data_IF_347356652348
#
_entry.id   IF_347356652348
#
_cell.length_a   1.000
_cell.length_b   1.000
_cell.length_c   1.000
_cell.angle_alpha   90.00
_cell.angle_beta   90.00
_cell.angle_gamma   90.00
#
_symmetry.space_group_name_H-M   'P 1'
#
loop_
_entity.id
_entity.type
_entity.pdbx_description
1 polymer ?
#
# COMPACT_ATOMS: atom_id res chain seq x y z
N UNK A 1 -6.68 3.75 2.58
CA UNK A 1 -5.38 3.61 2.32
C UNK A 1 -5.75 2.05 3.10
N UNK A 2 -5.22 0.69 1.68
CA UNK A 2 -5.15 -0.69 2.02
C UNK A 2 -3.94 -0.68 3.11
N UNK A 3 -4.01 -1.79 3.94
CA UNK A 3 -2.78 -2.04 4.70
C UNK A 3 -2.78 -3.74 4.51
N UNK A 4 -2.21 -4.30 3.83
CA UNK A 4 -1.96 -5.89 3.50
C UNK A 4 -0.79 -6.46 3.90
N UNK A 5 -1.15 -7.32 5.28
CA UNK A 5 0.50 -7.98 5.92
C UNK A 5 0.48 -8.45 4.68
N UNK A 6 1.91 -9.16 4.27
CA UNK A 6 1.91 -10.52 3.88
C UNK A 6 2.82 -11.37 4.61
N UNK A 7 2.36 -13.03 4.93
CA UNK A 7 2.83 -14.08 5.83
C UNK A 7 3.13 -13.12 7.26
N UNK A 8 2.35 -12.83 7.90
CA UNK A 8 2.19 -11.99 9.16
C UNK A 8 2.52 -12.51 10.30
N UNK A 9 3.76 -12.47 11.36
CA UNK A 9 3.71 -13.94 12.43
C UNK A 9 2.91 -13.48 13.26
N UNK A 10 2.70 -12.16 13.71
CA UNK A 10 1.99 -11.80 14.82
C UNK A 10 0.93 -10.99 14.42
N UNK A 11 -0.13 -10.11 14.75
CA UNK A 11 -1.25 -11.49 15.02
C UNK A 11 -1.38 -12.23 14.05
N UNK A 12 -1.17 -14.05 14.17
CA UNK A 12 -1.26 -14.94 13.13
C UNK A 12 -2.43 -14.59 12.67
N UNK A 13 -2.96 -14.68 11.37
CA UNK A 13 -4.04 -14.66 10.30
C UNK A 13 -4.63 -13.26 10.23
N UNK A 14 -3.85 -11.95 10.93
CA UNK A 14 -4.40 -10.66 10.76
C UNK A 14 -4.46 -10.45 8.95
N UNK A 15 -5.67 -10.20 8.95
CA UNK A 15 -6.30 -9.88 7.21
C UNK A 15 -5.51 -8.37 6.95
N UNK A 16 -5.39 -8.00 7.15
CA UNK A 16 -4.88 -6.61 7.29
C UNK A 16 -6.03 -5.74 7.68
N UNK A 17 -6.30 -3.99 6.94
CA UNK A 17 -6.89 -3.04 7.06
C UNK A 17 -6.92 -2.63 5.95
N UNK A 18 -8.46 -1.36 6.40
CA UNK A 18 -8.78 -0.94 5.23
C UNK A 18 -8.56 0.48 6.16
N UNK A 19 -7.47 1.37 6.05
CA UNK A 19 -8.00 2.61 6.77
C UNK A 19 -7.92 3.48 6.09
N UNK A 20 -8.35 5.02 6.80
CA UNK A 20 -8.50 6.48 6.57
C UNK A 20 -8.11 7.32 5.23
N UNK A 21 -8.14 7.44 4.57
CA UNK A 21 -7.51 7.79 3.59
C UNK A 21 -6.41 9.39 4.10
N UNK A 22 -7.08 9.94 5.15
CA UNK A 22 -6.43 10.63 5.92
C UNK A 22 -5.54 10.55 7.27
N UNK A 23 -5.69 9.05 7.16
CA UNK A 23 -4.82 8.46 8.23
C UNK A 23 -3.44 8.93 7.85
N UNK A 24 -2.00 8.84 8.88
CA UNK A 24 -0.90 8.79 8.96
C UNK A 24 -0.31 7.63 9.53
N UNK A 25 0.49 6.45 8.90
CA UNK A 25 0.84 5.14 9.18
C UNK A 25 1.89 5.28 9.73
N UNK A 26 2.21 4.85 10.88
CA UNK A 26 4.00 5.24 11.10
C UNK A 26 4.47 4.01 11.09
N UNK A 27 5.58 3.27 10.92
CA UNK A 27 5.59 1.95 10.85
C UNK A 27 7.76 2.25 11.78
N UNK A 28 7.60 1.60 12.87
CA UNK A 28 8.90 1.75 13.45
C UNK A 28 9.58 -0.04 13.22
N UNK A 29 11.00 0.28 12.94
CA UNK A 29 11.39 -1.25 12.68
C UNK A 29 12.22 -1.48 14.23
N UNK A 30 11.80 -2.33 14.74
CA UNK A 30 12.51 -3.03 16.15
C UNK A 30 13.71 -3.92 15.62
N UNK A 31 14.76 -4.23 16.23
CA UNK A 31 16.11 -4.50 16.63
C UNK A 31 16.69 -4.32 14.68
N UNK A 32 16.77 -2.92 14.25
CA UNK A 32 16.69 -2.73 12.87
C UNK A 32 18.20 -3.29 12.34
N UNK A 33 19.53 -3.51 13.59
CA UNK A 33 20.60 -3.87 13.23
C UNK A 33 21.27 -5.20 13.00
N UNK A 34 19.78 -6.24 13.55
CA UNK A 34 19.78 -7.46 13.86
C UNK A 34 19.15 -7.91 12.52
N UNK A 35 17.54 -7.42 12.50
CA UNK A 35 16.77 -7.74 11.33
C UNK A 35 16.30 -6.15 10.67
N UNK A 36 17.59 -5.89 9.56
CA UNK A 36 17.09 -4.69 8.57
C UNK A 36 15.82 -4.95 7.79
N UNK A 37 15.69 -4.14 7.21
CA UNK A 37 14.26 -3.85 6.60
C UNK A 37 14.26 -2.95 5.55
N UNK A 38 14.30 -3.23 4.19
CA UNK A 38 13.71 -2.51 2.76
C UNK A 38 12.77 -1.52 3.00
N UNK A 39 12.43 -0.54 2.40
CA UNK A 39 11.04 0.04 2.22
C UNK A 39 11.35 0.09 0.58
N UNK A 40 9.95 0.18 -0.36
CA UNK A 40 9.83 -0.12 -1.37
C UNK A 40 9.03 0.68 -1.83
N UNK A 41 8.94 1.85 -2.88
CA UNK A 41 8.27 2.82 -3.37
C UNK A 41 8.09 2.87 -4.86
N UNK A 42 7.42 2.06 -5.62
CA UNK A 42 7.17 2.22 -7.16
C UNK A 42 8.79 1.76 -7.48
N UNK A 43 9.90 2.69 -7.93
CA UNK A 43 11.33 2.00 -8.54
C UNK A 43 11.97 2.19 -7.28
N UNK A 44 11.74 3.31 -6.18
CA UNK A 44 12.82 3.95 -5.32
C UNK A 44 13.06 2.52 -4.17
N UNK A 45 13.99 2.30 -3.84
CA UNK A 45 14.38 1.32 -2.50
C UNK A 45 15.14 1.87 -1.71
N UNK A 46 14.45 1.88 -0.67
CA UNK A 46 15.63 2.76 0.79
C UNK A 46 15.65 1.34 1.57
N UNK A 47 17.31 1.21 1.97
CA UNK A 47 17.31 -0.06 2.45
C UNK A 47 17.50 0.01 4.04
N UNK A 48 18.07 -0.84 5.08
CA UNK A 48 18.66 0.00 6.25
C UNK A 48 17.90 0.73 7.29
N UNK A 49 16.29 0.57 6.47
CA UNK A 49 15.39 1.62 7.04
C UNK A 49 15.11 1.46 9.14
N UNK A 50 14.65 2.14 9.82
CA UNK A 50 14.80 2.73 11.06
C UNK A 50 13.25 3.14 11.71
N UNK A 51 12.36 3.96 10.88
CA UNK A 51 11.32 4.44 10.62
C UNK A 51 10.66 4.34 9.15
N UNK A 52 9.28 4.42 8.96
CA UNK A 52 8.86 4.83 7.92
C UNK A 52 7.40 5.38 8.48
N UNK A 53 6.87 6.95 7.89
CA UNK A 53 5.61 7.15 7.68
C UNK A 53 5.44 7.00 6.02
N UNK A 54 3.90 6.74 6.24
CA UNK A 54 3.16 6.85 4.97
C UNK A 54 1.52 7.46 4.97
N UNK A 55 1.23 8.58 4.08
CA UNK A 55 0.57 9.21 4.35
C UNK A 55 -0.43 9.18 2.86
N UNK A 56 -1.50 9.63 2.52
CA UNK A 56 -2.18 10.12 0.94
C UNK A 56 -1.43 11.25 0.79
N UNK A 57 -0.50 11.60 -0.20
CA UNK A 57 -0.47 12.39 -1.30
C UNK A 57 -1.87 13.23 -1.83
N UNK A 58 -1.90 14.67 -1.36
CA UNK A 58 -3.18 15.19 -2.29
C UNK A 58 -2.95 16.20 -3.32
N UNK A 59 -1.64 16.57 -3.38
CA UNK A 59 -1.15 17.74 -3.96
C UNK A 59 -0.83 16.72 -5.72
N UNK A 60 -0.90 15.63 -6.12
CA UNK A 60 -0.45 14.71 -6.79
C UNK A 60 -1.83 13.96 -7.78
N UNK A 61 -1.85 14.54 -9.16
CA UNK A 61 -2.75 14.11 -9.24
C UNK A 61 -2.46 13.65 -10.91
N UNK A 62 -3.10 12.90 -11.74
CA UNK A 62 -2.74 11.79 -12.56
C UNK A 62 -4.04 12.49 -13.80
N UNK A 63 -3.79 12.14 -14.90
CA UNK A 63 -4.78 12.24 -15.71
C UNK A 63 -5.00 11.13 -16.19
N UNK A 64 -6.20 9.91 -16.04
CA UNK A 64 -5.81 8.77 -16.96
C UNK A 64 -6.82 8.88 -18.11
N UNK A 65 -6.71 8.23 -19.34
CA UNK A 65 -7.36 8.18 -20.52
C UNK A 65 -8.22 6.91 -20.11
N UNK A 66 -9.78 7.24 -20.52
CA UNK A 66 -10.24 6.10 -20.83
C UNK A 66 -11.08 6.21 -21.83
N UNK A 67 -11.59 4.97 -22.32
CA UNK A 67 -12.48 4.20 -23.33
C UNK A 67 -13.88 4.54 -22.87
N UNK A 68 -15.02 5.80 -23.42
CA UNK A 68 -16.09 6.13 -22.94
C UNK A 68 -16.97 4.55 -23.11
N UNK A 69 -16.89 3.70 -24.17
CA UNK A 69 -17.40 2.22 -24.77
C UNK A 69 -16.75 1.80 -23.35
N UNK A 70 -15.79 1.67 -23.03
CA UNK A 70 -15.21 0.56 -22.14
C UNK A 70 -14.79 1.23 -20.39
N UNK A 71 -15.79 1.36 -19.93
CA UNK A 71 -15.73 2.36 -18.83
C UNK A 71 -14.49 1.91 -17.84
N UNK A 72 -13.64 2.81 -17.03
CA UNK A 72 -13.38 2.30 -16.06
C UNK A 72 -13.65 1.46 -14.81
N UNK A 73 -14.65 1.81 -14.69
CA UNK A 73 -16.01 1.23 -13.62
C UNK A 73 -15.84 -0.39 -13.98
N UNK A 74 -16.58 -0.72 -15.29
CA UNK A 74 -16.47 -1.63 -16.15
C UNK A 74 -15.28 -2.24 -16.06
N UNK A 75 -14.61 -2.13 -16.27
CA UNK A 75 -13.13 -2.77 -16.14
C UNK A 75 -12.90 -2.95 -14.80
N UNK A 76 -12.71 -2.43 -13.48
CA UNK A 76 -13.08 -2.80 -12.21
C UNK A 76 -14.23 -3.75 -11.99
N UNK A 77 -14.98 -3.58 -12.29
CA UNK A 77 -16.38 -4.68 -11.79
C UNK A 77 -15.87 -5.99 -12.24
N UNK A 78 -15.73 -6.26 -14.04
CA UNK A 78 -15.12 -6.98 -14.33
C UNK A 78 -13.85 -7.51 -13.87
N UNK A 79 -12.79 -6.99 -13.43
CA UNK A 79 -11.84 -7.81 -12.66
C UNK A 79 -11.94 -8.25 -11.66
N UNK A 80 -12.71 -7.91 -10.70
CA UNK A 80 -13.00 -8.24 -8.98
C UNK A 80 -14.02 -9.25 -9.22
N UNK A 81 -14.46 -9.61 -10.31
CA UNK A 81 -15.70 -10.63 -10.40
C UNK A 81 -15.17 -11.74 -11.00
N UNK A 82 -14.29 -11.88 -11.75
CA UNK A 82 -13.98 -12.77 -13.35
C UNK A 82 -13.82 -14.08 -12.35
N UNK A 83 -13.64 -13.82 -11.27
CA UNK A 83 -13.55 -15.14 -10.43
C UNK A 83 -13.92 -15.74 -9.00
#
# INVERSE_FOLDING_TARGET
>A
LALTPISAFRPRRWKGAILNNKSVVKLEILENNKRPVSASADNLEVRNVKSISIQQDLSSKIVLLYDSDHSFEDRILNEQFKY
#
